data_IF_903917223409
#
_entry.id   IF_903917223409
#
_cell.length_a   1.000
_cell.length_b   1.000
_cell.length_c   1.000
_cell.angle_alpha   90.00
_cell.angle_beta   90.00
_cell.angle_gamma   90.00
#
_symmetry.space_group_name_H-M   'P 1'
#
loop_
_entity.id
_entity.type
_entity.pdbx_description
1 polymer ?
#
# COMPACT_ATOMS: atom_id res chain seq x y z
N UNK A 1 -20.15 -26.45 -0.42
CA UNK A 1 -19.72 -25.07 -0.35
C UNK A 1 -19.98 -24.59 -2.02
N UNK A 2 -19.27 -24.97 -2.77
CA UNK A 2 -19.35 -24.34 -4.56
C UNK A 2 -20.78 -24.13 -4.54
N UNK A 3 -21.29 -24.80 -4.64
CA UNK A 3 -22.79 -25.47 -5.00
C UNK A 3 -23.30 -24.12 -3.93
N UNK A 4 -23.61 -23.75 -2.34
CA UNK A 4 -24.14 -22.75 -1.89
C UNK A 4 -23.88 -21.27 -2.36
N UNK A 5 -22.10 -21.15 -2.69
CA UNK A 5 -21.37 -20.09 -3.42
C UNK A 5 -22.18 -19.74 -4.58
N UNK A 6 -22.20 -20.47 -5.89
CA UNK A 6 -23.06 -20.22 -6.83
C UNK A 6 -24.91 -19.72 -7.24
N UNK A 7 -25.28 -20.41 -5.87
CA UNK A 7 -26.79 -19.99 -5.50
C UNK A 7 -26.61 -18.47 -5.09
N UNK A 8 -25.59 -18.11 -4.23
CA UNK A 8 -25.04 -16.90 -3.33
C UNK A 8 -24.68 -15.30 -4.93
N UNK A 9 -24.38 -16.28 -6.20
CA UNK A 9 -23.97 -15.72 -7.29
C UNK A 9 -25.58 -15.29 -8.12
N UNK A 10 -26.22 -16.43 -8.06
CA UNK A 10 -27.26 -16.00 -8.70
C UNK A 10 -28.35 -15.42 -8.19
N UNK A 11 -28.55 -15.52 -6.53
CA UNK A 11 -29.19 -14.11 -5.87
C UNK A 11 -27.94 -13.06 -5.65
N UNK A 12 -27.19 -12.95 -6.75
CA UNK A 12 -26.82 -11.59 -6.75
C UNK A 12 -26.12 -10.32 -5.51
N UNK A 13 -26.25 -11.55 -4.31
CA UNK A 13 -25.29 -11.11 -2.78
C UNK A 13 -24.92 -12.19 -2.17
N UNK A 14 -23.76 -11.45 -1.34
CA UNK A 14 -23.01 -12.87 -0.70
C UNK A 14 -23.84 -12.57 0.95
N UNK A 15 -24.80 -12.82 1.23
CA UNK A 15 -25.26 -13.15 2.55
C UNK A 15 -24.50 -13.85 3.56
N UNK A 16 -23.37 -14.75 3.11
CA UNK A 16 -22.47 -15.46 3.94
C UNK A 16 -21.06 -14.84 4.49
N UNK A 17 -20.78 -13.81 3.24
CA UNK A 17 -19.13 -13.02 3.77
C UNK A 17 -19.33 -12.02 3.64
N UNK A 18 -20.14 -11.44 2.71
CA UNK A 18 -20.67 -10.24 1.89
C UNK A 18 -19.35 -9.58 1.66
N UNK A 19 -19.31 -10.88 0.05
CA UNK A 19 -19.01 -10.65 -1.06
C UNK A 19 -18.87 -9.53 -1.37
N UNK A 20 -18.22 -8.63 -2.06
CA UNK A 20 -19.03 -7.42 -3.07
C UNK A 20 -19.55 -7.89 -3.91
N UNK A 21 -20.80 -7.78 -4.99
CA UNK A 21 -21.64 -8.21 -5.46
C UNK A 21 -20.65 -8.22 -7.12
N UNK A 22 -19.91 -6.84 -7.74
CA UNK A 22 -18.75 -7.17 -8.54
C UNK A 22 -18.23 -8.13 -8.94
N UNK A 23 -17.75 -8.54 -7.73
CA UNK A 23 -16.75 -9.80 -7.99
C UNK A 23 -17.30 -11.75 -7.37
N UNK A 24 -18.93 -11.48 -7.25
CA UNK A 24 -19.41 -12.63 -7.60
C UNK A 24 -19.51 -13.35 -8.90
N UNK A 25 -18.05 -13.88 -8.81
CA UNK A 25 -18.40 -14.87 -10.10
C UNK A 25 -18.89 -16.58 -10.03
N UNK A 26 -19.40 -16.69 -10.45
CA UNK A 26 -19.99 -18.43 -10.64
C UNK A 26 -18.58 -19.30 -10.74
N UNK A 27 -18.46 -20.36 -10.10
CA UNK A 27 -17.56 -21.60 -10.48
C UNK A 27 -18.32 -22.77 -11.05
N UNK A 28 -18.48 -22.64 -12.44
CA UNK A 28 -18.98 -23.84 -13.67
C UNK A 28 -18.36 -24.46 -14.27
N UNK A 29 -17.56 -23.50 -14.83
CA UNK A 29 -16.37 -24.07 -15.97
C UNK A 29 -15.34 -24.49 -15.62
N UNK A 30 -15.19 -26.13 -16.38
CA UNK A 30 -13.75 -26.57 -16.22
C UNK A 30 -12.52 -26.15 -17.25
N UNK A 31 -11.71 -26.40 -16.67
CA UNK A 31 -10.91 -26.52 -15.69
C UNK A 31 -10.76 -26.09 -14.29
N UNK A 32 -10.93 -26.81 -13.21
CA UNK A 32 -11.26 -26.23 -11.97
C UNK A 32 -9.68 -26.56 -11.35
N UNK A 33 -9.43 -25.17 -10.30
CA UNK A 33 -7.78 -24.78 -9.51
C UNK A 33 -8.40 -24.98 -8.53
N UNK A 34 -7.72 -25.92 -7.37
CA UNK A 34 -7.77 -25.26 -6.20
C UNK A 34 -6.06 -25.08 -5.90
N UNK A 35 -6.10 -24.11 -4.96
CA UNK A 35 -4.72 -23.58 -4.54
C UNK A 35 -4.59 -23.56 -2.56
N UNK A 36 -4.07 -24.12 -2.18
CA UNK A 36 -3.84 -24.26 -0.62
C UNK A 36 -3.39 -22.84 -0.46
N UNK A 37 -3.91 -22.38 0.75
CA UNK A 37 -3.35 -21.21 1.07
C UNK A 37 -3.50 -21.00 2.91
N UNK A 38 -2.63 -20.61 3.06
CA UNK A 38 -2.06 -20.10 4.80
C UNK A 38 -2.00 -19.03 4.93
N UNK A 39 -2.33 -18.60 6.47
CA UNK A 39 -1.88 -17.58 6.92
C UNK A 39 -0.44 -17.28 7.01
N UNK A 40 -0.29 -16.01 6.41
CA UNK A 40 0.63 -15.18 6.35
C UNK A 40 1.37 -13.84 6.55
N UNK A 41 2.20 -13.20 7.14
CA UNK A 41 2.16 -11.93 7.02
C UNK A 41 2.77 -10.77 5.61
N UNK A 42 2.39 -10.48 5.25
CA UNK A 42 2.14 -9.78 3.96
C UNK A 42 2.73 -8.31 4.22
N UNK A 43 2.19 -7.31 5.32
CA UNK A 43 2.65 -6.25 5.88
C UNK A 43 2.60 -5.55 7.46
N UNK A 44 3.32 -4.90 7.71
CA UNK A 44 2.86 -4.32 9.16
C UNK A 44 2.46 -3.00 8.67
N UNK A 45 1.05 -2.82 9.56
CA UNK A 45 0.64 -1.25 9.41
C UNK A 45 1.24 -0.24 10.27
N UNK A 46 1.85 -0.82 11.32
CA UNK A 46 2.76 0.47 12.25
C UNK A 46 4.02 0.02 12.16
N UNK A 47 4.79 1.29 12.09
CA UNK A 47 6.12 1.25 11.85
C UNK A 47 6.76 2.69 12.87
N UNK A 48 8.08 2.90 12.12
CA UNK A 48 8.50 4.22 13.05
C UNK A 48 7.57 5.68 12.24
N UNK A 49 7.18 6.42 13.43
CA UNK A 49 6.93 7.54 13.01
C UNK A 49 7.79 8.25 11.90
N UNK A 50 7.48 9.28 11.28
CA UNK A 50 8.61 9.87 10.27
C UNK A 50 7.91 11.15 9.66
N UNK A 51 8.64 12.19 9.39
CA UNK A 51 7.85 13.36 8.78
C UNK A 51 8.09 13.42 7.52
N UNK A 52 7.61 14.48 6.75
CA UNK A 52 7.99 14.26 5.40
C UNK A 52 9.01 13.93 4.44
N UNK A 53 9.78 14.34 5.36
CA UNK A 53 11.66 14.32 4.78
C UNK A 53 11.72 12.95 5.44
N UNK A 54 11.34 11.84 5.77
CA UNK A 54 11.75 10.43 5.73
C UNK A 54 12.19 10.57 7.26
N UNK A 55 12.18 11.17 7.86
CA UNK A 55 13.14 11.26 9.54
C UNK A 55 12.81 10.70 10.31
N UNK A 56 13.69 9.96 11.55
CA UNK A 56 12.32 9.16 12.70
C UNK A 56 11.89 10.21 13.53
N UNK A 57 10.90 10.06 13.98
CA UNK A 57 10.81 11.46 15.42
C UNK A 57 10.83 9.71 16.46
N UNK A 58 10.77 10.74 17.66
CA UNK A 58 10.63 10.10 18.82
C UNK A 58 9.70 9.61 19.16
N UNK A 59 9.08 9.29 20.38
CA UNK A 59 7.80 8.39 20.85
C UNK A 59 7.54 9.49 21.77
N UNK A 60 8.42 10.68 22.56
CA UNK A 60 7.87 11.55 22.87
C UNK A 60 7.01 12.76 22.83
N UNK A 61 6.47 13.31 23.50
CA UNK A 61 4.87 14.36 23.67
C UNK A 61 5.53 15.17 22.32
N UNK A 62 6.84 15.97 21.87
CA UNK A 62 7.13 16.43 21.16
C UNK A 62 7.99 16.09 19.86
N UNK A 63 7.68 14.83 19.76
CA UNK A 63 8.43 13.87 18.48
C UNK A 63 9.21 14.55 17.82
N UNK A 64 10.67 14.99 18.52
CA UNK A 64 11.60 15.83 17.52
C UNK A 64 12.28 14.77 16.81
N UNK A 65 12.70 14.98 16.15
CA UNK A 65 13.40 14.63 14.92
C UNK A 65 14.92 13.78 15.62
N UNK A 66 14.49 12.46 15.15
CA UNK A 66 15.90 12.36 15.91
C UNK A 66 17.53 11.72 14.45
N UNK A 67 18.42 12.85 14.81
CA UNK A 67 19.56 12.48 13.78
C UNK A 67 19.98 11.59 13.21
N UNK A 68 20.37 11.89 11.96
CA UNK A 68 20.61 10.69 11.59
C UNK A 68 19.89 8.88 11.10
N UNK A 69 18.61 9.42 11.73
CA UNK A 69 17.67 7.98 11.53
C UNK A 69 16.24 8.44 10.31
N UNK A 70 16.30 7.44 9.46
CA UNK A 70 15.50 7.66 8.84
C UNK A 70 14.76 5.94 8.33
N UNK A 71 13.68 6.06 8.43
CA UNK A 71 12.92 4.95 7.72
C UNK A 71 11.55 4.90 6.62
N UNK A 72 11.91 4.34 5.34
CA UNK A 72 11.10 4.13 4.60
C UNK A 72 10.50 3.35 3.53
N UNK A 73 9.46 2.99 3.42
CA UNK A 73 9.12 1.61 2.82
C UNK A 73 7.98 1.63 3.78
N UNK A 74 7.75 -0.12 3.72
CA UNK A 74 6.72 -0.86 4.73
C UNK A 74 7.38 -0.13 6.58
N UNK A 75 8.44 -0.35 6.50
CA UNK A 75 8.64 0.09 8.04
C UNK A 75 8.75 2.01 8.67
N UNK A 76 8.10 2.23 7.80
CA UNK A 76 7.61 3.44 8.20
C UNK A 76 5.88 3.65 8.58
N UNK A 77 6.09 4.29 9.40
CA UNK A 77 3.90 4.09 9.86
C UNK A 77 3.58 5.50 9.36
N UNK A 78 2.28 5.48 8.74
CA UNK A 78 1.34 6.59 8.79
C UNK A 78 0.61 6.59 7.09
N UNK A 79 1.05 5.73 6.12
CA UNK A 79 0.77 5.73 4.89
C UNK A 79 -1.18 4.82 4.68
N UNK A 80 -0.62 3.62 5.38
CA UNK A 80 -2.14 3.57 5.57
C UNK A 80 -3.01 3.27 7.26
N UNK A 81 -3.78 4.23 7.69
CA UNK A 81 -4.07 4.39 8.92
C UNK A 81 -4.62 3.42 9.88
N UNK A 82 -5.36 2.55 9.42
CA UNK A 82 -5.53 1.58 10.43
C UNK A 82 -6.21 0.00 9.17
N UNK A 83 -6.14 0.20 8.24
CA UNK A 83 -6.48 -0.52 6.86
C UNK A 83 -5.24 -0.89 5.53
N UNK A 84 -5.30 -2.05 4.93
CA UNK A 84 -4.16 -2.30 3.96
C UNK A 84 -5.29 -2.34 2.99
N UNK A 85 -5.28 -0.82 2.39
CA UNK A 85 -6.26 -0.70 1.03
C UNK A 85 -5.53 -1.69 -0.31
N UNK A 86 -6.92 -2.36 -0.39
CA UNK A 86 -6.29 -2.93 -1.81
C UNK A 86 -6.62 -2.89 -2.96
N UNK A 87 -7.33 -0.97 -3.09
CA UNK A 87 -7.80 -0.43 -4.03
C UNK A 87 -6.42 0.24 -4.56
N UNK A 88 -5.38 0.60 -4.06
CA UNK A 88 -4.18 1.23 -4.32
C UNK A 88 -3.49 0.22 -4.51
N UNK A 89 -3.26 -0.99 -6.32
CA UNK A 89 -2.55 -1.74 -6.48
C UNK A 89 -1.14 -0.90 -6.55
N UNK A 90 0.27 -1.98 -5.91
CA UNK A 90 1.53 -1.20 -5.92
C UNK A 90 1.31 -0.49 -5.34
N UNK A 91 0.64 0.08 -4.24
CA UNK A 91 0.84 1.31 -3.33
C UNK A 91 2.22 1.20 -2.47
N UNK A 92 2.11 -0.30 -2.26
CA UNK A 92 3.35 -0.22 -1.34
C UNK A 92 4.87 -0.22 -2.18
N UNK A 93 4.68 -1.09 -2.94
CA UNK A 93 6.13 -0.89 -3.80
C UNK A 93 6.38 0.98 -4.44
N UNK A 94 5.71 1.46 -4.72
CA UNK A 94 5.17 2.68 -5.41
C UNK A 94 5.40 3.89 -4.11
N UNK A 95 5.63 3.77 -2.75
CA UNK A 95 5.63 4.18 -1.53
C UNK A 95 7.34 3.49 -1.14
N UNK A 96 7.80 2.21 -1.38
CA UNK A 96 9.35 2.19 -1.31
C UNK A 96 10.03 2.98 -2.12
N UNK A 97 9.86 3.24 -3.32
CA UNK A 97 10.53 3.75 -4.20
C UNK A 97 10.32 5.39 -3.91
N UNK A 98 9.06 5.91 -3.45
CA UNK A 98 9.21 7.38 -3.34
C UNK A 98 9.83 7.91 -1.76
N UNK A 99 9.73 7.50 -0.95
CA UNK A 99 10.20 7.32 0.48
C UNK A 99 12.05 7.41 -0.01
N UNK A 100 12.06 5.97 -0.15
CA UNK A 100 13.55 5.70 -0.53
C UNK A 100 13.81 7.26 -1.54
N UNK A 101 13.36 7.66 -2.48
CA UNK A 101 14.00 9.27 -3.58
C UNK A 101 14.20 10.51 -2.31
N UNK A 102 13.04 10.51 -1.60
CA UNK A 102 13.03 11.45 -0.21
C UNK A 102 14.16 11.70 0.56
N UNK A 103 14.18 10.57 0.97
CA UNK A 103 15.27 10.42 1.74
C UNK A 103 16.60 10.20 1.47
N UNK A 104 16.92 9.73 0.04
CA UNK A 104 17.92 9.97 -0.39
C UNK A 104 18.93 11.32 -0.71
N UNK A 105 17.35 12.19 -1.21
CA UNK A 105 17.81 13.67 -1.27
C UNK A 105 17.97 14.09 0.23
N UNK A 106 17.11 14.05 0.97
CA UNK A 106 17.52 14.78 2.07
C UNK A 106 18.89 14.29 2.48
N UNK A 107 18.96 13.16 2.93
CA UNK A 107 20.87 12.85 3.21
C UNK A 107 21.72 13.35 2.36
N UNK A 108 21.27 13.71 0.92
CA UNK A 108 22.51 14.66 -0.16
C UNK A 108 22.45 15.45 0.18
N UNK A 109 21.50 16.34 1.35
CA UNK A 109 21.13 18.05 1.22
C UNK A 109 20.65 18.41 0.23
N UNK A 110 19.92 17.60 -0.48
CA UNK A 110 19.23 18.68 -1.73
C UNK A 110 17.68 19.03 -1.48
N UNK A 111 17.66 19.83 -1.24
CA UNK A 111 15.84 19.90 -1.16
C UNK A 111 14.89 19.70 -2.54
N UNK A 112 14.39 18.81 -2.30
CA UNK A 112 12.99 18.56 -3.11
C UNK A 112 12.00 19.39 -3.08
N UNK A 113 11.98 20.45 -2.75
CA UNK A 113 11.06 21.95 -3.13
C UNK A 113 11.41 22.57 -4.47
N UNK A 114 13.18 22.71 -4.04
CA UNK A 114 13.73 23.50 -4.90
C UNK A 114 14.18 22.60 -6.63
N UNK A 115 14.01 21.15 -6.56
CA UNK A 115 14.18 20.52 -7.38
C UNK A 115 12.79 21.30 -8.61
N UNK A 116 13.67 21.47 -9.98
CA UNK A 116 12.87 22.00 -11.50
C UNK A 116 11.49 21.23 -11.60
N UNK A 117 10.52 22.16 -11.95
CA UNK A 117 8.65 21.69 -12.11
C UNK A 117 8.49 20.41 -12.71
N UNK A 118 10.32 20.69 -13.84
CA UNK A 118 10.46 19.35 -15.04
C UNK A 118 11.47 18.38 -14.72
N UNK A 119 11.73 18.24 -13.30
CA UNK A 119 12.59 16.53 -13.56
C UNK A 119 12.10 16.35 -14.66
N UNK A 120 12.16 14.68 -15.19
CA UNK A 120 11.88 14.32 -16.30
C UNK A 120 10.91 13.07 -16.08
N UNK A 121 10.33 13.29 -15.22
CA UNK A 121 9.48 11.95 -14.61
C UNK A 121 7.98 12.63 -14.07
N UNK A 122 7.80 14.21 -14.44
CA UNK A 122 7.28 14.54 -13.67
C UNK A 122 5.75 15.35 -14.65
N UNK A 123 5.99 14.73 -16.06
CA UNK A 123 5.01 15.61 -17.31
C UNK A 123 5.29 13.94 -18.23
N UNK A 124 5.30 12.87 -17.61
CA UNK A 124 4.84 11.69 -18.69
C UNK A 124 3.40 11.50 -18.49
N UNK A 125 2.77 12.35 -19.28
CA UNK A 125 0.99 11.62 -19.13
C UNK A 125 1.59 10.29 -19.63
N UNK A 126 1.23 9.14 -18.87
CA UNK A 126 1.35 8.22 -19.61
C UNK A 126 0.22 7.30 -20.13
N UNK A 127 -0.64 8.15 -20.75
CA UNK A 127 -2.18 7.81 -21.05
C UNK A 127 -2.17 8.70 -22.50
N UNK A 128 -1.24 8.94 -22.87
CA UNK A 128 -1.49 9.65 -24.13
C UNK A 128 -1.00 8.85 -25.55
#
# INVERSE_FOLDING_TARGET
TVARYNDLCDEGYDWDFGKDPQCLLRIDEPPYYAVRTGCGFLVTQSGAYVNDRMQVLSKDVDRHVIPGLYAIGNVASGFNAFEFSMDTTLGSLARCATNGWIAANEIAGVDIDDLPEHAPYRNRNVFE
#
